data_IF_383819387990
#
_entry.id   IF_383819387990
#
_cell.length_a   1.000
_cell.length_b   1.000
_cell.length_c   1.000
_cell.angle_alpha   90.00
_cell.angle_beta   90.00
_cell.angle_gamma   90.00
#
_symmetry.space_group_name_H-M   'P 1'
#
loop_
_entity.id
_entity.type
_entity.pdbx_description
1 polymer ?
#
# COMPACT_ATOMS: atom_id res chain seq x y z
N UNK A 1 14.08 11.19 -17.91
CA UNK A 1 12.15 11.27 -17.54
C UNK A 1 11.98 11.62 -16.85
N UNK A 2 11.04 13.12 -16.77
CA UNK A 2 10.28 13.23 -15.46
C UNK A 2 8.92 12.53 -15.17
N UNK A 3 9.00 11.56 -13.74
CA UNK A 3 8.52 11.05 -13.43
C UNK A 3 7.11 11.41 -13.14
N UNK A 4 5.85 10.92 -13.72
CA UNK A 4 4.17 11.20 -13.47
C UNK A 4 3.37 10.34 -12.58
N UNK A 5 2.42 10.75 -11.95
CA UNK A 5 1.72 9.95 -11.21
C UNK A 5 1.03 8.72 -12.16
N UNK A 6 0.97 8.39 -13.33
CA UNK A 6 0.52 7.27 -14.46
C UNK A 6 1.80 6.55 -14.21
N UNK A 7 3.03 7.17 -13.96
CA UNK A 7 4.01 5.81 -14.07
C UNK A 7 3.89 5.41 -12.42
N UNK A 8 4.02 5.85 -11.61
CA UNK A 8 3.82 5.60 -10.22
C UNK A 8 2.60 4.03 -10.30
N UNK A 9 1.64 4.20 -10.83
CA UNK A 9 0.12 3.70 -10.87
C UNK A 9 0.89 1.86 -11.27
N UNK A 10 1.42 2.69 -12.21
CA UNK A 10 1.86 1.49 -13.25
C UNK A 10 3.14 0.47 -12.69
N UNK A 11 3.91 1.42 -11.78
CA UNK A 11 4.95 0.28 -11.57
C UNK A 11 4.46 0.05 -10.22
N UNK A 12 3.99 0.49 -9.57
CA UNK A 12 3.00 -0.51 -8.21
C UNK A 12 2.53 -1.57 -8.99
N UNK A 13 1.72 -1.15 -9.29
CA UNK A 13 0.68 -2.55 -9.63
C UNK A 13 1.39 -3.23 -10.50
N UNK A 14 2.30 -2.97 -10.81
CA UNK A 14 3.23 -4.34 -11.57
C UNK A 14 4.00 -4.83 -10.36
N UNK A 15 4.36 -4.27 -9.54
CA UNK A 15 5.09 -4.86 -8.70
C UNK A 15 4.61 -5.97 -7.63
N UNK A 16 3.09 -5.18 -7.22
CA UNK A 16 2.39 -6.11 -6.67
C UNK A 16 1.88 -7.58 -7.05
N UNK A 17 1.65 -7.59 -8.41
CA UNK A 17 1.62 -8.17 -9.40
C UNK A 17 2.44 -9.30 -9.04
N UNK A 18 4.00 -9.18 -9.52
CA UNK A 18 5.29 -9.53 -9.14
C UNK A 18 5.24 -10.73 -7.59
N UNK A 19 4.91 -9.48 -7.01
CA UNK A 19 4.94 -10.23 -5.37
C UNK A 19 3.89 -11.11 -4.85
N UNK A 20 2.56 -10.80 -5.52
CA UNK A 20 2.14 -12.28 -5.16
C UNK A 20 2.23 -13.54 -6.21
N UNK A 21 2.52 -13.38 -7.20
CA UNK A 21 3.38 -14.21 -8.28
C UNK A 21 4.31 -15.28 -7.38
N UNK A 22 5.20 -14.58 -6.88
CA UNK A 22 6.47 -15.10 -5.78
C UNK A 22 5.79 -15.70 -4.30
N UNK A 23 4.65 -15.06 -3.64
CA UNK A 23 4.16 -15.36 -2.95
C UNK A 23 3.78 -16.86 -3.36
N UNK A 24 2.93 -16.77 -4.24
CA UNK A 24 2.56 -17.76 -4.85
C UNK A 24 3.08 -19.31 -5.01
N UNK A 25 4.57 -18.62 -5.31
CA UNK A 25 4.83 -19.94 -6.27
C UNK A 25 6.18 -20.90 -4.56
N UNK A 26 6.10 -19.58 -3.47
CA UNK A 26 7.21 -20.37 -2.59
C UNK A 26 6.18 -19.51 -0.99
N UNK A 27 5.30 -19.34 -0.50
CA UNK A 27 4.24 -19.03 0.37
C UNK A 27 5.04 -18.70 1.76
N UNK A 28 5.89 -20.42 2.03
CA UNK A 28 7.06 -20.41 3.11
C UNK A 28 8.09 -20.00 2.82
N UNK A 29 8.09 -19.21 2.13
CA UNK A 29 9.59 -18.66 1.91
C UNK A 29 9.81 -16.88 2.94
N UNK A 30 8.13 -16.62 2.91
CA UNK A 30 7.83 -15.22 3.70
C UNK A 30 7.21 -15.93 5.16
N UNK A 31 8.14 -15.41 6.24
CA UNK A 31 7.81 -15.53 7.99
C UNK A 31 7.44 -14.66 8.24
N UNK A 32 7.40 -13.16 7.87
CA UNK A 32 6.97 -12.36 8.53
C UNK A 32 6.35 -11.38 7.40
N UNK A 33 5.62 -10.08 8.32
CA UNK A 33 4.77 -9.37 7.18
C UNK A 33 5.80 -8.44 6.76
N UNK A 34 7.14 -8.13 7.53
CA UNK A 34 8.11 -7.35 6.98
C UNK A 34 8.98 -8.22 5.58
N UNK A 35 8.80 -9.25 5.58
CA UNK A 35 9.47 -9.96 4.20
C UNK A 35 8.82 -9.24 3.01
N UNK A 36 7.43 -9.49 2.73
CA UNK A 36 6.56 -8.93 2.03
C UNK A 36 6.55 -7.52 1.86
N UNK A 37 6.48 -6.74 2.74
CA UNK A 37 6.72 -4.82 3.00
C UNK A 37 8.26 -4.41 2.14
N UNK A 38 9.44 -5.60 2.72
CA UNK A 38 10.38 -5.31 2.07
C UNK A 38 10.85 -5.45 0.88
N UNK A 39 10.08 -6.28 0.45
CA UNK A 39 10.60 -6.80 -0.97
C UNK A 39 9.35 -6.10 -2.24
N UNK A 40 8.08 -5.92 -1.86
CA UNK A 40 7.77 -4.59 -2.17
C UNK A 40 8.21 -3.27 -2.42
N UNK A 41 8.64 -2.70 -1.55
CA UNK A 41 9.12 -1.37 -1.37
C UNK A 41 10.39 -1.65 -2.15
N UNK A 42 11.42 -2.72 -2.42
CA UNK A 42 12.62 -2.84 -3.08
C UNK A 42 12.00 -3.30 -4.66
N UNK A 43 11.22 -3.64 -4.93
CA UNK A 43 10.73 -3.56 -6.45
C UNK A 43 10.15 -2.54 -6.98
N UNK A 44 9.59 -2.06 -5.96
CA UNK A 44 9.03 -0.38 -6.33
C UNK A 44 9.66 0.87 -6.50
N UNK A 45 10.58 0.58 -5.69
CA UNK A 45 12.43 1.70 -5.65
C UNK A 45 12.92 1.28 -6.83
N UNK A 46 12.75 0.14 -6.73
CA UNK A 46 14.25 0.14 -8.02
C UNK A 46 13.63 0.53 -9.07
N UNK A 47 12.48 0.48 -10.08
CA UNK A 47 11.37 0.95 -11.40
C UNK A 47 11.50 1.85 -10.82
N UNK A 48 11.19 2.62 -10.06
CA UNK A 48 11.02 4.19 -9.53
C UNK A 48 12.48 4.77 -8.56
N UNK A 49 13.34 4.86 -8.86
CA UNK A 49 14.55 5.14 -8.23
C UNK A 49 14.64 7.10 -8.37
N UNK A 50 13.60 7.79 -8.45
CA UNK A 50 13.14 9.05 -9.11
C UNK A 50 13.34 10.20 -7.48
N UNK A 51 13.86 11.08 -7.74
CA UNK A 51 13.50 11.65 -6.81
C UNK A 51 12.92 13.42 -6.99
N UNK A 52 12.39 13.91 -5.98
CA UNK A 52 11.19 15.17 -6.42
C UNK A 52 12.55 16.03 -6.04
N UNK A 53 12.60 17.37 -6.44
CA UNK A 53 12.95 18.56 -5.71
C UNK A 53 11.58 19.32 -4.83
N UNK A 54 11.67 19.64 -3.84
CA UNK A 54 10.54 20.27 -3.59
C UNK A 54 11.03 21.35 -2.64
N UNK A 55 10.28 22.55 -2.61
CA UNK A 55 10.62 23.92 -1.17
C UNK A 55 10.97 23.53 -0.39
N UNK A 56 12.13 24.20 0.80
CA UNK A 56 12.24 23.82 1.91
C UNK A 56 12.14 25.69 2.35
N UNK A 57 12.50 25.57 3.99
CA UNK A 57 12.27 26.85 4.61
C UNK A 57 13.08 28.01 4.66
N UNK A 58 14.43 27.48 4.23
CA UNK A 58 15.92 27.96 4.41
C UNK A 58 16.32 27.44 5.07
N UNK A 59 15.91 26.41 6.18
CA UNK A 59 17.27 25.89 7.27
C UNK A 59 16.91 24.30 7.90
N UNK A 60 17.96 23.38 7.39
CA UNK A 60 18.94 23.56 6.81
C UNK A 60 19.07 24.17 5.31
N UNK A 61 18.18 23.85 4.36
CA UNK A 61 18.04 23.75 3.02
C UNK A 61 16.44 24.68 2.60
N UNK A 62 16.79 25.26 1.48
CA UNK A 62 15.90 25.77 0.47
C UNK A 62 15.06 24.97 -0.50
N UNK A 63 15.83 23.92 -0.57
CA UNK A 63 15.43 22.59 -1.02
C UNK A 63 15.45 21.09 -0.92
N UNK A 64 14.48 20.35 -0.97
CA UNK A 64 14.74 18.73 -0.20
C UNK A 64 14.63 18.17 -1.80
N UNK A 65 15.73 16.95 -1.95
CA UNK A 65 15.74 15.88 -2.52
C UNK A 65 15.12 14.87 -2.06
N UNK A 66 13.54 14.15 -2.38
CA UNK A 66 13.28 13.34 -1.56
C UNK A 66 12.23 12.09 -2.46
N UNK A 67 12.63 11.14 -2.15
CA UNK A 67 12.13 9.19 -2.85
C UNK A 67 11.12 10.07 -2.99
N UNK A 68 10.35 9.17 -4.41
CA UNK A 68 9.20 8.94 -4.65
C UNK A 68 8.15 8.27 -3.93
N UNK A 69 9.21 6.98 -3.09
CA UNK A 69 8.45 6.29 -2.63
C UNK A 69 9.39 5.91 -0.98
N UNK A 70 8.07 6.05 0.22
CA UNK A 70 9.01 5.85 1.63
C UNK A 70 8.23 4.44 2.13
N UNK A 71 8.93 4.36 3.02
CA UNK A 71 8.06 3.22 3.89
C UNK A 71 7.59 3.77 5.67
N UNK A 72 7.10 3.34 6.24
CA UNK A 72 6.70 3.40 7.61
C UNK A 72 6.30 5.57 7.59
N UNK A 73 5.77 6.01 6.44
CA UNK A 73 5.79 7.04 6.40
C UNK A 73 4.13 7.41 6.89
N UNK A 74 4.11 9.23 7.20
CA UNK A 74 2.97 9.78 8.05
C UNK A 74 2.38 8.82 9.11
N UNK A 75 0.96 8.54 9.29
CA UNK A 75 0.66 7.58 10.25
C UNK A 75 0.65 6.13 10.15
N UNK A 76 1.67 5.94 10.07
CA UNK A 76 2.41 4.57 9.96
C UNK A 76 2.52 3.96 8.55
N UNK A 77 2.11 4.55 7.57
CA UNK A 77 1.38 3.51 6.68
C UNK A 77 2.95 2.99 5.74
N UNK A 78 2.75 1.73 5.62
CA UNK A 78 3.85 0.31 5.71
C UNK A 78 4.56 0.99 4.09
N UNK A 79 3.85 1.44 3.10
CA UNK A 79 4.39 1.74 1.82
C UNK A 79 3.99 3.08 1.29
N UNK A 80 4.13 3.98 1.12
CA UNK A 80 3.86 5.30 0.62
C UNK A 80 3.97 6.07 -0.65
N UNK A 81 3.40 6.25 -1.55
CA UNK A 81 4.14 6.97 -2.86
C UNK A 81 3.81 7.95 -2.77
N UNK A 82 4.73 9.16 -2.78
CA UNK A 82 4.15 10.24 -3.16
C UNK A 82 3.55 11.22 -4.23
N UNK A 83 2.46 11.93 -4.44
CA UNK A 83 1.59 12.56 -5.34
C UNK A 83 2.30 13.41 -5.82
N UNK A 84 2.91 13.15 -7.13
CA UNK A 84 4.28 14.41 -7.86
C UNK A 84 3.52 15.59 -8.04
N UNK A 85 2.20 15.75 -8.49
CA UNK A 85 1.63 16.31 -9.44
C UNK A 85 1.21 17.60 -7.81
N UNK A 86 0.64 16.83 -6.89
CA UNK A 86 0.07 17.98 -5.77
C UNK A 86 1.28 18.26 -4.74
N UNK A 87 2.59 17.75 -4.51
CA UNK A 87 3.47 17.72 -4.13
C UNK A 87 4.59 19.04 -4.02
N UNK A 88 4.11 19.20 -5.34
CA UNK A 88 5.45 20.38 -6.35
C UNK A 88 4.42 22.25 -5.85
N UNK A 89 3.46 21.64 -5.37
CA UNK A 89 2.69 22.70 -5.06
C UNK A 89 2.20 22.71 -3.10
N UNK A 90 2.74 21.73 -2.76
CA UNK A 90 2.52 21.73 -1.33
C UNK A 90 3.09 23.02 -0.64
N UNK A 91 2.68 23.54 0.37
CA UNK A 91 3.31 24.58 1.31
C UNK A 91 4.11 24.22 1.98
N UNK A 92 4.87 24.58 2.27
CA UNK A 92 5.90 24.52 3.15
C UNK A 92 5.77 24.56 4.61
N UNK A 93 5.94 24.10 5.70
CA UNK A 93 5.82 24.16 7.12
C UNK A 93 6.31 24.02 8.19
N UNK A 94 6.93 25.01 9.26
CA UNK A 94 7.44 24.84 10.24
C UNK A 94 6.95 24.36 11.50
N UNK A 95 7.78 23.51 12.26
CA UNK A 95 6.67 23.09 13.53
C UNK A 95 7.65 22.73 14.78
N UNK A 96 8.34 23.53 15.58
CA UNK A 96 9.34 23.77 16.79
C UNK A 96 10.49 23.55 16.15
N UNK A 97 10.64 24.32 15.55
CA UNK A 97 11.94 24.86 14.05
C UNK A 97 12.39 23.92 13.41
N UNK A 98 11.83 22.73 13.33
CA UNK A 98 11.66 21.31 11.95
C UNK A 98 11.05 21.47 10.65
N UNK A 99 11.03 21.05 9.85
CA UNK A 99 10.51 21.31 8.30
C UNK A 99 10.00 20.07 8.56
N UNK A 100 8.43 20.17 8.96
CA UNK A 100 7.39 18.79 9.13
C UNK A 100 7.03 18.38 8.20
N UNK A 101 7.55 19.59 6.53
CA UNK A 101 6.64 18.98 5.27
C UNK A 101 6.73 18.30 4.65
N UNK A 102 7.85 17.99 4.69
CA UNK A 102 8.50 16.35 4.66
C UNK A 102 7.62 14.77 5.01
N UNK A 103 7.18 15.05 5.90
CA UNK A 103 6.43 14.36 6.69
C UNK A 103 4.81 14.09 6.24
N UNK A 104 4.65 15.18 5.57
CA UNK A 104 3.28 15.33 5.36
C UNK A 104 2.94 15.48 4.20
N UNK A 105 3.64 15.28 2.88
CA UNK A 105 3.48 15.45 1.47
C UNK A 105 2.36 14.77 1.23
N UNK A 106 1.58 15.29 0.38
CA UNK A 106 0.50 14.45 -0.47
C UNK A 106 0.97 13.01 -1.46
N UNK A 107 -0.06 12.10 -0.16
CA UNK A 107 0.19 11.12 -1.32
C UNK A 107 -0.91 10.33 -2.40
N UNK A 108 -0.30 9.89 -2.82
CA UNK A 108 -0.87 8.96 -4.20
C UNK A 108 -1.63 8.11 -3.41
N UNK A 109 -0.25 7.00 -3.44
CA UNK A 109 -0.77 5.23 -3.13
C UNK A 109 -0.40 5.55 -1.52
N UNK A 110 -1.14 4.95 -0.87
CA UNK A 110 -1.17 4.57 0.63
C UNK A 110 -1.20 2.71 0.27
N UNK A 111 -0.10 1.84 0.76
CA UNK A 111 -0.26 0.78 0.62
C UNK A 111 -0.58 0.17 2.45
N UNK A 112 -1.29 -0.71 2.47
CA UNK A 112 -1.13 -1.44 3.49
C UNK A 112 -1.28 -2.88 3.57
N UNK A 113 -0.34 -4.02 4.50
CA UNK A 113 -0.02 -5.46 3.71
C UNK A 113 -0.44 -5.72 5.59
N UNK A 114 -1.09 -6.37 4.88
CA UNK A 114 -1.58 -7.71 6.21
C UNK A 114 -1.31 -9.24 6.56
N UNK A 115 -0.62 -9.88 6.96
CA UNK A 115 -0.07 -11.68 7.02
C UNK A 115 -0.33 -12.48 7.99
N UNK A 116 -1.49 -13.09 7.45
CA UNK A 116 -1.49 -14.40 8.44
C UNK A 116 -0.64 -15.21 8.03
N UNK A 117 0.13 -15.83 8.84
CA UNK A 117 1.35 -16.73 8.84
C UNK A 117 0.47 -18.09 9.42
N UNK A 118 1.21 -19.32 9.71
CA UNK A 118 0.68 -20.44 10.50
C UNK A 118 0.23 -19.91 12.29
N UNK A 119 -0.84 -20.26 12.57
CA UNK A 119 -1.14 -20.26 14.20
C UNK A 119 -1.40 -18.95 14.58
N UNK A 120 -1.70 -17.83 13.08
CA UNK A 120 -2.01 -16.68 13.73
C UNK A 120 -3.29 -16.64 13.37
N UNK A 121 -4.30 -15.91 14.20
CA UNK A 121 -6.02 -16.01 14.36
C UNK A 121 -6.80 -14.64 13.86
N UNK A 122 -5.72 -13.73 13.21
CA UNK A 122 -6.46 -12.78 12.58
C UNK A 122 -7.29 -12.64 11.38
N UNK A 123 -8.33 -12.18 10.94
CA UNK A 123 -9.28 -12.54 9.73
C UNK A 123 -9.34 -10.89 9.35
N UNK A 124 -10.16 -10.91 8.29
CA UNK A 124 -10.37 -9.97 7.48
C UNK A 124 -10.39 -8.47 8.12
N UNK A 125 -11.62 -8.19 9.29
CA UNK A 125 -11.19 -7.12 9.83
C UNK A 125 -10.18 -6.25 10.12
N UNK A 126 -8.82 -7.19 10.42
CA UNK A 126 -7.83 -6.41 10.25
C UNK A 126 -7.68 -5.55 9.13
N UNK A 127 -7.67 -6.08 8.08
CA UNK A 127 -7.80 -5.87 6.51
C UNK A 127 -8.86 -4.54 6.23
N UNK A 128 -9.76 -4.62 6.98
CA UNK A 128 -11.19 -3.66 6.75
C UNK A 128 -10.35 -2.08 7.97
N UNK A 129 -9.91 -2.27 8.87
CA UNK A 129 -9.55 -1.77 9.66
C UNK A 129 -7.80 -0.80 8.81
N UNK A 130 -7.66 -1.30 8.06
CA UNK A 130 -6.37 -0.32 7.86
C UNK A 130 -6.97 0.04 6.36
N UNK A 131 -8.03 -0.25 5.76
CA UNK A 131 -8.54 0.53 4.61
C UNK A 131 -9.42 1.30 5.36
N UNK A 132 -10.22 1.67 6.09
CA UNK A 132 -10.74 2.67 6.92
C UNK A 132 -9.58 3.73 8.04
N UNK A 133 -8.09 3.24 7.94
CA UNK A 133 -7.29 3.96 8.82
C UNK A 133 -6.79 4.86 7.13
N UNK A 134 -6.53 4.78 6.06
CA UNK A 134 -6.00 4.91 4.86
C UNK A 134 -7.35 5.34 4.72
N UNK A 135 -8.48 5.44 4.47
CA UNK A 135 -9.24 6.49 4.01
C UNK A 135 -9.94 7.99 5.10
N UNK A 136 -9.51 7.47 6.57
CA UNK A 136 -9.87 8.40 7.44
C UNK A 136 -8.71 9.44 7.39
N UNK A 137 -7.36 9.00 7.00
CA UNK A 137 -6.21 10.80 6.65
C UNK A 137 -6.19 10.96 5.29
N UNK A 138 -7.53 10.35 4.43
CA UNK A 138 -7.56 11.19 3.36
C UNK A 138 -6.63 10.50 1.77
N UNK A 139 -5.79 9.37 1.76
CA UNK A 139 -5.49 8.80 0.89
C UNK A 139 -6.38 8.78 -0.38
N UNK A 140 -5.38 8.99 -1.16
CA UNK A 140 -6.46 9.34 -2.55
C UNK A 140 -6.63 7.63 -3.19
N UNK A 141 -5.71 7.01 -3.36
CA UNK A 141 -5.39 5.46 -3.84
C UNK A 141 -4.62 4.70 -2.84
N UNK A 142 -6.09 4.51 -1.95
CA UNK A 142 -5.57 3.24 -1.01
C UNK A 142 -5.63 2.18 -1.38
N UNK A 143 -4.62 1.41 -0.87
CA UNK A 143 -4.65 -0.12 -1.47
C UNK A 143 -3.97 -1.01 -0.45
N UNK A 144 -4.85 -2.32 -0.12
CA UNK A 144 -5.17 -3.10 0.86
C UNK A 144 -4.42 -3.96 0.21
N UNK A 145 -3.56 -5.13 1.10
CA UNK A 145 -2.80 -5.76 0.38
C UNK A 145 -3.01 -7.35 1.56
N UNK A 146 -3.95 -8.57 1.66
CA UNK A 146 -3.90 -9.95 2.05
C UNK A 146 -3.36 -10.53 1.95
N UNK A 147 -2.26 -11.47 2.92
CA UNK A 147 -1.27 -13.10 2.47
C UNK A 147 -2.13 -13.77 3.27
N UNK A 148 -2.64 -14.69 3.19
CA UNK A 148 -2.92 -16.02 3.40
C UNK A 148 -1.86 -17.15 3.43
N UNK A 149 -0.84 -17.79 4.42
CA UNK A 149 0.08 -18.59 4.06
C UNK A 149 -0.36 -19.77 3.72
N UNK A 150 -1.51 -20.40 4.21
CA UNK A 150 -2.04 -21.53 4.09
C UNK A 150 -3.54 -21.44 3.91
N UNK A 151 -3.78 -22.13 2.65
CA UNK A 151 -5.06 -22.65 1.92
C UNK A 151 -6.12 -22.83 3.08
N UNK A 152 -6.00 -23.72 3.59
CA UNK A 152 -6.70 -24.51 4.71
C UNK A 152 -7.52 -23.25 5.71
N UNK A 153 -6.64 -21.88 5.94
CA UNK A 153 -7.37 -20.68 7.15
C UNK A 153 -7.77 -19.84 6.28
N UNK A 154 -8.09 -20.06 4.95
CA UNK A 154 -9.42 -19.26 4.31
C UNK A 154 -10.67 -18.87 4.41
N UNK A 155 -11.05 -19.86 4.98
CA UNK A 155 -12.71 -19.94 5.08
C UNK A 155 -12.65 -19.16 6.78
N UNK A 156 -11.79 -19.91 7.72
CA UNK A 156 -11.71 -18.87 8.61
C UNK A 156 -11.08 -17.60 8.95
N UNK A 157 -10.25 -17.30 7.86
CA UNK A 157 -10.23 -15.65 7.79
C UNK A 157 -11.13 -14.86 6.88
N UNK A 158 -12.44 -16.01 6.55
CA UNK A 158 -13.65 -14.65 6.07
C UNK A 158 -14.48 -14.84 7.05
N UNK A 159 -14.26 -15.80 8.11
CA UNK A 159 -15.52 -16.21 8.85
C UNK A 159 -16.34 -15.02 9.55
N UNK A 160 -15.34 -14.27 10.17
CA UNK A 160 -15.62 -12.92 10.98
C UNK A 160 -16.54 -11.71 9.70
N UNK A 161 -17.11 -11.93 8.83
CA UNK A 161 -17.01 -11.11 7.64
C UNK A 161 -18.58 -10.13 7.95
N UNK A 162 -18.03 -8.65 8.00
CA UNK A 162 -19.70 -7.89 7.80
C UNK A 162 -20.88 -8.36 6.81
N UNK A 163 -22.16 -7.97 6.65
CA UNK A 163 -23.06 -8.52 5.65
C UNK A 163 -23.21 -7.87 4.86
N UNK A 164 -22.43 -6.60 4.74
CA UNK A 164 -21.93 -5.71 3.34
C UNK A 164 -20.95 -6.21 2.68
N UNK A 165 -20.03 -7.25 2.99
CA UNK A 165 -18.72 -7.16 2.26
C UNK A 165 -19.00 -8.59 1.16
N UNK A 166 -18.43 -8.63 0.22
CA UNK A 166 -18.19 -9.48 -0.64
C UNK A 166 -17.10 -9.82 -1.51
N UNK A 167 -16.61 -11.16 -1.11
CA UNK A 167 -15.27 -12.18 -1.07
C UNK A 167 -15.74 -12.88 -2.82
N UNK A 168 -15.08 -12.12 -4.08
CA UNK A 168 -15.21 -12.47 -5.48
C UNK A 168 -13.73 -13.12 -5.59
N UNK A 169 -13.74 -14.56 -5.48
CA UNK A 169 -12.67 -15.07 -6.10
C UNK A 169 -12.56 -14.77 -8.03
N UNK A 170 -11.26 -14.77 -7.92
CA UNK A 170 -10.95 -14.45 -9.43
C UNK A 170 -9.28 -14.91 -9.76
N UNK A 171 -9.15 -14.81 -10.97
CA UNK A 171 -8.09 -15.56 -11.74
C UNK A 171 -7.10 -14.82 -11.08
N UNK A 172 -5.98 -15.58 -10.64
CA UNK A 172 -4.48 -15.12 -10.25
C UNK A 172 -3.87 -13.90 -10.91
N UNK A 173 -4.73 -13.99 -12.48
CA UNK A 173 -3.86 -13.03 -13.65
C UNK A 173 -5.11 -11.46 -13.79
N UNK A 174 -6.23 -11.30 -12.80
CA UNK A 174 -6.96 -10.69 -13.39
C UNK A 174 -6.58 -9.48 -12.60
N UNK A 175 -6.80 -7.90 -13.19
CA UNK A 175 -6.43 -6.27 -12.62
C UNK A 175 -6.33 -6.31 -11.49
N UNK A 176 -5.54 -5.76 -10.68
CA UNK A 176 -5.47 -5.05 -9.37
C UNK A 176 -6.55 -4.73 -8.62
N UNK A 177 -6.91 -4.51 -7.58
CA UNK A 177 -7.83 -4.00 -6.59
C UNK A 177 -7.72 -3.35 -5.59
N UNK A 178 -8.26 -2.18 -5.46
CA UNK A 178 -8.00 -1.57 -4.37
C UNK A 178 -8.03 -2.13 -3.04
N UNK A 179 -8.45 -3.50 -2.71
CA UNK A 179 -8.15 -4.17 -1.73
C UNK A 179 -8.36 -5.94 -2.02
N UNK A 180 -7.19 -6.35 -2.32
CA UNK A 180 -6.99 -7.71 -2.89
C UNK A 180 -6.41 -8.72 -1.78
N UNK A 181 -6.43 -9.45 -1.51
CA UNK A 181 -5.98 -10.68 -0.98
C UNK A 181 -5.91 -11.98 -1.66
N UNK A 182 -4.70 -12.57 -1.22
CA UNK A 182 -4.28 -14.00 -1.72
C UNK A 182 -2.96 -14.96 -0.75
N UNK A 183 -3.54 -16.16 -1.29
CA UNK A 183 -3.57 -16.92 -0.91
C UNK A 183 -2.34 -17.91 -1.60
N UNK A 184 -1.59 -19.08 -1.41
CA UNK A 184 -0.73 -19.83 -2.26
C UNK A 184 -1.76 -20.21 -3.47
N UNK A 185 -2.68 -20.52 -4.01
CA UNK A 185 -3.40 -21.38 -4.87
C UNK A 185 -4.69 -20.26 -5.43
N UNK A 186 -4.84 -19.08 -4.31
CA UNK A 186 -6.32 -18.49 -5.13
C UNK A 186 -5.97 -16.96 -4.54
N UNK A 187 -6.90 -16.09 -5.48
CA UNK A 187 -6.65 -14.60 -5.09
C UNK A 187 -8.11 -14.42 -5.13
N UNK A 188 -8.09 -13.16 -4.01
CA UNK A 188 -10.23 -12.66 -4.01
C UNK A 188 -9.53 -10.97 -4.09
N UNK A 189 -10.91 -10.68 -5.02
CA UNK A 189 -10.89 -9.51 -4.59
C UNK A 189 -12.28 -8.85 -3.39
N UNK A 190 -12.07 -7.96 -2.84
CA UNK A 190 -12.92 -7.50 -1.98
C UNK A 190 -13.67 -6.28 -2.78
N UNK A 191 -15.27 -6.65 -2.82
CA UNK A 191 -15.93 -5.69 -2.89
C UNK A 191 -16.58 -4.69 -1.42
N UNK A 192 -17.04 -3.73 -1.00
CA UNK A 192 -17.93 -3.62 -0.37
C UNK A 192 -19.13 -2.71 -0.85
N UNK A 193 -20.36 -2.60 -0.33
CA UNK A 193 -21.31 -1.35 -0.43
C UNK A 193 -20.66 0.20 -0.54
N UNK A 194 -20.32 -0.21 1.07
CA UNK A 194 -19.36 0.75 1.43
C UNK A 194 -18.34 1.58 0.56
N UNK A 195 -17.60 1.05 -0.23
CA UNK A 195 -16.44 1.08 -1.48
C UNK A 195 -17.02 1.64 -1.93
N UNK A 196 -18.26 1.47 -2.85
CA UNK A 196 -18.59 2.12 -4.40
C UNK A 196 -18.87 3.87 -4.23
N UNK A 197 -19.23 4.23 -3.35
CA UNK A 197 -19.22 5.80 -2.89
C UNK A 197 -17.75 6.47 -3.44
N UNK A 198 -17.20 5.92 -3.51
CA UNK A 198 -15.87 6.86 -4.16
C UNK A 198 -15.45 6.36 -5.49
N UNK A 199 -16.23 5.79 -6.47
CA UNK A 199 -15.59 6.27 -8.01
C UNK A 199 -16.72 6.44 -8.81
#
# INVERSE_FOLDING_TARGET
>A
MAISNSKIREVVDISIMELFNSFQAAPYSFLFESDIQSILYSKIKKKLPHLIEISGTGHPHEKYKVSVVHTEYFKKIDIACIDIEQCLSHPTRIHKGSDIHLYDLPILKGIEIKYRKLGDKFGIKSCILDMKKLENIGIKEPVILGFIQNDADVDDFFSACCPDIRFIEENKNSPLNIFTIVSPTRRWRIESKSIKEAT
#
